data_IF_765982630864
#
_entry.id   IF_765982630864
#
_cell.length_a   1.000
_cell.length_b   1.000
_cell.length_c   1.000
_cell.angle_alpha   90.00
_cell.angle_beta   90.00
_cell.angle_gamma   90.00
#
_symmetry.space_group_name_H-M   'P 1'
#
loop_
_entity.id
_entity.type
_entity.pdbx_description
1 polymer ?
#
# COMPACT_ATOMS: atom_id res chain seq x y z
N UNK A 1 -45.91 -2.77 24.99
CA UNK A 1 -44.74 -1.96 23.85
C UNK A 1 -45.66 -1.65 22.93
N UNK A 2 -46.08 -0.12 23.01
CA UNK A 2 -46.95 0.10 21.87
C UNK A 2 -46.23 0.23 20.11
N UNK A 3 -46.48 -0.45 19.34
CA UNK A 3 -45.58 -0.42 18.14
C UNK A 3 -46.06 1.07 17.70
N UNK A 4 -45.26 1.69 17.64
CA UNK A 4 -45.54 3.49 17.32
C UNK A 4 -45.04 3.07 15.19
N UNK A 5 -46.11 3.20 14.69
CA UNK A 5 -46.27 3.50 13.57
C UNK A 5 -45.91 4.57 13.06
N UNK A 6 -44.35 4.61 12.66
CA UNK A 6 -43.68 6.07 11.85
C UNK A 6 -43.88 6.12 10.76
N UNK A 7 -45.09 6.92 10.12
CA UNK A 7 -45.76 7.63 9.04
C UNK A 7 -44.36 8.30 8.86
N UNK A 8 -43.47 8.25 7.71
CA UNK A 8 -42.70 9.05 7.56
C UNK A 8 -43.40 9.42 5.67
N UNK A 9 -42.88 10.60 5.33
CA UNK A 9 -43.28 11.07 3.92
C UNK A 9 -42.61 10.39 2.86
N UNK A 10 -42.98 10.57 1.89
CA UNK A 10 -42.12 9.57 0.54
C UNK A 10 -41.08 10.37 0.65
N UNK A 11 -40.80 11.58 0.72
CA UNK A 11 -39.79 12.44 0.33
C UNK A 11 -38.50 12.08 1.76
N UNK A 12 -39.19 12.13 3.06
CA UNK A 12 -37.79 11.81 3.89
C UNK A 12 -37.71 10.23 3.77
N UNK A 13 -38.45 9.46 3.23
CA UNK A 13 -37.63 8.58 3.18
C UNK A 13 -37.14 8.03 1.78
N UNK A 14 -37.05 8.90 0.68
CA UNK A 14 -36.21 8.81 -0.18
C UNK A 14 -34.99 9.44 0.16
N UNK A 15 -34.93 10.66 1.34
CA UNK A 15 -33.91 10.99 1.65
C UNK A 15 -32.92 10.64 2.78
N UNK A 16 -33.75 9.69 3.84
CA UNK A 16 -33.13 8.74 4.41
C UNK A 16 -32.57 7.02 3.88
N UNK A 17 -33.11 6.98 2.28
CA UNK A 17 -32.25 6.18 1.67
C UNK A 17 -31.36 6.09 0.86
N UNK A 18 -30.93 7.35 0.50
CA UNK A 18 -29.59 8.33 -0.04
C UNK A 18 -28.70 8.70 0.55
N UNK A 19 -29.54 8.89 1.37
CA UNK A 19 -28.12 9.15 2.94
C UNK A 19 -27.37 7.05 3.06
N UNK A 20 -28.33 6.28 3.16
CA UNK A 20 -27.96 5.11 3.57
C UNK A 20 -26.95 4.31 2.30
N UNK A 21 -27.68 4.64 0.88
CA UNK A 21 -26.81 4.28 -0.17
C UNK A 21 -25.62 4.77 -0.30
N UNK A 22 -25.72 6.04 0.00
CA UNK A 22 -23.97 6.79 -0.05
C UNK A 22 -23.21 6.30 0.92
N UNK A 23 -24.00 6.26 2.55
CA UNK A 23 -23.04 5.42 3.52
C UNK A 23 -22.35 4.23 3.59
N UNK A 24 -23.62 3.02 3.01
CA UNK A 24 -22.72 1.67 2.47
C UNK A 24 -21.54 1.94 1.29
N UNK A 25 -21.67 2.95 0.39
CA UNK A 25 -20.72 2.87 -1.09
C UNK A 25 -19.57 3.85 -0.14
N UNK A 26 -19.43 4.51 0.82
CA UNK A 26 -18.24 5.01 1.12
C UNK A 26 -17.76 3.98 2.67
N UNK A 27 -18.00 3.24 3.08
CA UNK A 27 -18.01 2.29 3.65
C UNK A 27 -17.25 1.45 2.97
N UNK A 28 -17.86 0.77 1.94
CA UNK A 28 -17.26 -0.39 0.97
C UNK A 28 -15.60 0.22 0.46
N UNK A 29 -15.67 1.67 -0.22
CA UNK A 29 -14.76 2.65 -1.10
C UNK A 29 -13.58 2.43 0.44
N UNK A 30 -13.67 2.56 1.62
CA UNK A 30 -12.84 2.86 2.98
C UNK A 30 -12.66 1.25 3.23
N UNK A 31 -13.04 0.10 3.07
CA UNK A 31 -12.88 -0.83 3.42
C UNK A 31 -11.93 -1.46 2.53
N UNK A 32 -11.69 -0.96 1.09
CA UNK A 32 -11.05 -1.32 0.29
C UNK A 32 -9.66 -0.54 0.53
N UNK A 33 -9.76 0.31 0.76
CA UNK A 33 -9.05 2.14 0.66
C UNK A 33 -7.82 1.10 2.05
N UNK A 34 -8.38 0.29 3.30
CA UNK A 34 -7.58 -0.02 4.16
C UNK A 34 -7.19 -1.59 3.73
N UNK A 35 -7.75 -2.32 3.00
CA UNK A 35 -7.17 -3.66 2.43
C UNK A 35 -6.05 -3.54 1.43
N UNK A 36 -6.03 -2.28 0.69
CA UNK A 36 -4.64 -2.04 0.04
C UNK A 36 -3.85 -1.55 0.95
N UNK A 37 -3.90 -0.43 1.64
CA UNK A 37 -2.73 -0.28 2.58
C UNK A 37 -2.27 -1.52 3.91
N UNK A 38 -3.43 -2.13 4.19
CA UNK A 38 -2.41 -3.25 4.57
C UNK A 38 -1.81 -4.45 3.95
N UNK A 39 -2.43 -4.73 2.18
CA UNK A 39 -1.57 -5.30 1.66
C UNK A 39 0.00 -4.40 1.26
N UNK A 40 -0.09 -3.55 1.30
CA UNK A 40 1.46 -2.67 1.13
C UNK A 40 1.69 -2.49 2.61
N UNK A 41 1.96 -2.96 3.54
CA UNK A 41 2.32 -3.30 4.75
C UNK A 41 3.08 -4.05 5.12
N UNK A 42 1.75 -5.45 4.82
CA UNK A 42 2.46 -6.29 4.36
C UNK A 42 3.63 -6.72 3.81
N UNK A 43 3.24 -6.26 2.12
CA UNK A 43 4.80 -6.53 1.23
C UNK A 43 5.70 -5.70 2.16
N UNK A 44 5.87 -4.41 2.31
CA UNK A 44 7.13 -3.69 3.19
C UNK A 44 7.91 -4.44 4.31
N UNK A 45 6.64 -5.12 5.28
CA UNK A 45 6.95 -5.75 6.31
C UNK A 45 7.53 -7.16 5.70
N UNK A 46 7.59 -7.79 4.92
CA UNK A 46 8.73 -8.93 4.13
C UNK A 46 9.89 -8.73 3.59
N UNK A 47 9.76 -7.37 2.79
CA UNK A 47 11.09 -6.61 2.17
C UNK A 47 11.87 -6.92 3.38
N UNK A 48 11.76 -6.06 5.11
CA UNK A 48 12.42 -5.90 5.66
C UNK A 48 13.07 -6.99 6.50
N UNK A 49 11.70 -7.73 6.64
CA UNK A 49 12.30 -9.30 7.32
C UNK A 49 13.22 -10.32 6.35
N UNK A 50 12.91 -10.11 5.20
CA UNK A 50 13.89 -11.15 3.53
C UNK A 50 15.61 -9.75 3.86
N UNK A 51 15.24 -8.70 4.30
CA UNK A 51 16.52 -7.84 4.26
C UNK A 51 17.58 -8.00 5.55
N UNK A 52 16.60 -8.39 6.29
CA UNK A 52 17.43 -8.83 7.96
C UNK A 52 17.62 -10.19 7.48
N UNK A 53 17.00 -11.40 7.10
CA UNK A 53 17.53 -12.76 7.64
C UNK A 53 18.52 -13.06 5.89
N UNK A 54 18.84 -12.05 5.51
CA UNK A 54 20.28 -12.27 4.51
C UNK A 54 21.66 -12.14 5.29
N UNK A 55 22.19 -12.71 4.96
CA UNK A 55 23.41 -12.92 5.72
C UNK A 55 24.64 -12.24 4.69
N UNK A 56 24.10 -11.77 3.19
CA UNK A 56 25.17 -11.27 2.27
C UNK A 56 24.53 -9.68 1.83
N UNK A 57 25.25 -9.01 1.83
CA UNK A 57 25.18 -7.14 1.76
C UNK A 57 24.26 -7.33 0.62
N UNK A 58 24.69 -8.19 -0.64
CA UNK A 58 24.02 -8.38 -1.80
C UNK A 58 22.62 -8.22 -2.16
N UNK A 59 22.11 -9.19 -1.24
CA UNK A 59 20.90 -10.10 -0.86
C UNK A 59 20.44 -8.81 -0.23
N UNK A 60 20.60 -8.44 0.78
CA UNK A 60 20.15 -7.48 2.04
C UNK A 60 19.37 -6.09 1.41
N UNK A 61 20.91 -5.55 0.31
CA UNK A 61 20.56 -4.69 -0.65
C UNK A 61 19.68 -4.80 -1.47
N UNK A 62 19.17 -5.82 -2.23
CA UNK A 62 18.14 -6.90 -3.21
C UNK A 62 16.62 -6.25 -2.55
N UNK A 63 16.53 -6.61 -1.43
CA UNK A 63 15.39 -6.57 -0.76
C UNK A 63 14.84 -5.20 -0.33
N UNK A 64 15.91 -4.65 -0.07
CA UNK A 64 15.39 -2.70 0.59
C UNK A 64 15.53 -2.07 -0.92
N UNK A 65 15.94 -2.48 -2.37
CA UNK A 65 15.66 -2.45 -3.41
C UNK A 65 14.13 -2.19 -3.72
N UNK A 66 13.21 -3.49 -3.00
CA UNK A 66 12.12 -4.12 -3.68
C UNK A 66 11.43 -3.53 -2.62
N UNK A 67 11.85 -2.93 -1.33
CA UNK A 67 10.88 -2.44 -0.04
C UNK A 67 10.73 -0.71 -0.88
N UNK A 68 11.25 -0.20 -1.12
CA UNK A 68 11.68 0.57 -2.39
C UNK A 68 10.49 1.14 -3.54
N UNK A 69 11.04 0.18 -3.87
CA UNK A 69 9.99 0.20 -5.39
C UNK A 69 8.71 -0.29 -4.95
N UNK A 70 8.10 -0.58 -4.56
CA UNK A 70 6.87 -1.02 -3.44
C UNK A 70 6.42 0.42 -3.59
N UNK A 71 7.16 0.91 -2.22
CA UNK A 71 6.39 2.63 -1.94
C UNK A 71 6.59 3.84 -2.76
N UNK A 72 7.80 3.77 -3.73
CA UNK A 72 7.23 4.13 -4.97
C UNK A 72 6.28 3.87 -5.48
N UNK A 73 5.72 2.49 -6.36
CA UNK A 73 4.27 2.19 -6.44
C UNK A 73 3.72 2.97 -5.42
N UNK A 74 3.21 2.74 -4.61
CA UNK A 74 1.92 2.66 -3.62
C UNK A 74 1.65 4.54 -3.41
N UNK A 75 2.42 5.23 -3.51
CA UNK A 75 2.12 6.80 -3.59
C UNK A 75 2.45 7.22 -5.04
N UNK A 76 2.65 6.46 -6.19
CA UNK A 76 2.59 6.93 -7.67
C UNK A 76 3.94 7.90 -7.68
N UNK A 77 4.74 7.50 -7.06
CA UNK A 77 6.35 8.40 -7.68
C UNK A 77 7.24 7.59 -8.54
N UNK A 78 7.48 8.42 -9.07
CA UNK A 78 9.27 8.20 -10.42
C UNK A 78 10.34 7.49 -9.66
N UNK A 79 10.50 6.46 -9.37
CA UNK A 79 11.26 5.91 -9.09
C UNK A 79 13.00 6.79 -9.48
N UNK A 80 12.62 6.92 -11.00
CA UNK A 80 14.00 7.18 -11.61
C UNK A 80 14.27 8.96 -11.11
N UNK A 81 13.12 9.41 -11.04
CA UNK A 81 13.35 10.70 -10.39
C UNK A 81 14.01 10.95 -8.83
N UNK A 82 13.47 10.03 -8.31
CA UNK A 82 13.35 10.57 -6.85
C UNK A 82 14.56 9.48 -6.20
N UNK A 83 15.12 8.39 -6.96
CA UNK A 83 16.36 7.35 -6.31
C UNK A 83 17.00 6.81 -7.50
N UNK A 84 16.80 7.63 -8.48
CA UNK A 84 17.89 7.18 -10.10
C UNK A 84 19.24 7.54 -9.48
N UNK A 85 19.69 8.16 -8.72
CA UNK A 85 21.45 7.81 -8.20
C UNK A 85 21.37 6.84 -6.82
N UNK A 86 20.62 5.91 -6.42
CA UNK A 86 20.91 4.86 -5.96
C UNK A 86 21.48 3.91 -6.45
N UNK A 87 22.14 3.93 -7.40
CA UNK A 87 22.99 3.03 -8.21
C UNK A 87 23.11 1.74 -7.29
N UNK A 88 22.02 1.10 -8.10
CA UNK A 88 22.66 -0.84 -8.09
C UNK A 88 24.52 -0.85 -6.85
N UNK A 89 24.28 -1.27 -6.06
CA UNK A 89 25.33 -1.36 -5.09
C UNK A 89 26.30 -1.11 -6.37
N UNK A 90 27.23 -0.64 -6.09
CA UNK A 90 28.64 -0.13 -7.04
C UNK A 90 29.26 -1.70 -7.30
N UNK A 91 28.99 -1.87 -8.97
CA UNK A 91 29.93 -2.84 -9.19
C UNK A 91 31.33 -2.88 -9.43
N UNK A 92 31.51 -1.86 -8.40
CA UNK A 92 32.82 -1.78 -8.82
C UNK A 92 33.49 -2.29 -7.32
N UNK A 93 34.74 -3.22 -7.60
CA UNK A 93 35.84 -3.90 -6.76
C UNK A 93 35.09 -5.14 -7.04
N UNK A 94 35.78 -5.90 -7.69
CA UNK A 94 36.17 -7.48 -7.56
C UNK A 94 36.85 -8.51 -8.92
N UNK A 95 36.12 -7.77 -10.66
CA UNK A 95 36.24 -8.00 -11.64
C UNK A 95 37.85 -7.62 -12.21
N UNK A 96 38.56 -6.92 -11.79
CA UNK A 96 39.26 -6.29 -12.57
C UNK A 96 41.43 -6.98 -12.58
N UNK A 97 41.77 -8.26 -11.58
CA UNK A 97 43.12 -8.81 -11.14
C UNK A 97 42.43 -10.22 -11.38
N UNK A 98 42.51 -10.71 -12.00
CA UNK A 98 42.92 -12.44 -12.77
C UNK A 98 43.85 -11.49 -14.08
N UNK A 99 44.93 -11.31 -13.55
CA UNK A 99 46.05 -12.20 -14.88
C UNK A 99 46.90 -12.76 -13.86
#
# INVERSE_FOLDING_TARGET
MKDATVTISYESFQAIKTKADKFDKLTSENEEAASKESSFIAKLSTCIEKANECQTAEHNQYHIALGIRAICEHYDYDLKAEYGELGVGQAYLCCSNIQ
#
